data_IF_112781306952
#
_entry.id   IF_112781306952
#
_cell.length_a   1.000
_cell.length_b   1.000
_cell.length_c   1.000
_cell.angle_alpha   90.00
_cell.angle_beta   90.00
_cell.angle_gamma   90.00
#
_symmetry.space_group_name_H-M   'P 1'
#
loop_
_entity.id
_entity.type
_entity.pdbx_description
1 polymer ?
#
# COMPACT_ATOMS: atom_id res chain seq x y z
N UNK A 1 4.87 -34.26 1.28
CA UNK A 1 5.75 -33.00 0.82
C UNK A 1 4.74 -32.32 -0.23
N UNK A 2 3.42 -32.75 -0.98
CA UNK A 2 3.37 -31.98 -2.00
C UNK A 2 2.50 -30.49 -1.58
N UNK A 3 1.99 -30.49 -0.66
CA UNK A 3 1.34 -29.28 0.10
C UNK A 3 1.87 -27.84 -0.17
N UNK A 4 3.24 -27.57 0.17
CA UNK A 4 3.88 -26.61 0.48
C UNK A 4 4.30 -26.01 -0.43
N UNK A 5 4.28 -26.86 -2.31
CA UNK A 5 4.35 -26.15 -3.46
C UNK A 5 3.33 -25.44 -3.84
N UNK A 6 2.39 -26.19 -3.63
CA UNK A 6 0.60 -24.84 -4.27
C UNK A 6 0.67 -23.98 -3.62
N UNK A 7 0.63 -23.77 -2.13
CA UNK A 7 0.70 -22.60 -1.41
C UNK A 7 1.23 -21.81 -1.74
N UNK A 8 2.73 -21.71 -2.29
CA UNK A 8 3.71 -20.91 -2.11
C UNK A 8 3.39 -20.62 -3.80
N UNK A 9 3.23 -21.19 -4.89
CA UNK A 9 2.34 -21.20 -6.33
C UNK A 9 1.30 -20.24 -6.38
N UNK A 10 0.79 -20.50 -5.19
CA UNK A 10 -0.99 -19.18 -5.43
C UNK A 10 -0.82 -18.37 -5.29
N UNK A 11 0.48 -17.95 -4.05
CA UNK A 11 0.93 -16.98 -3.37
C UNK A 11 1.20 -15.70 -4.55
N UNK A 12 2.16 -16.43 -5.31
CA UNK A 12 2.80 -15.89 -6.10
C UNK A 12 1.84 -15.16 -7.63
N UNK A 13 1.08 -16.74 -7.62
CA UNK A 13 0.05 -15.75 -9.03
C UNK A 13 -1.05 -14.53 -8.23
N UNK A 14 -1.22 -14.83 -6.77
CA UNK A 14 -1.91 -13.02 -6.08
C UNK A 14 -1.24 -11.92 -6.33
N UNK A 15 0.17 -12.19 -6.04
CA UNK A 15 1.30 -11.27 -6.34
C UNK A 15 1.39 -10.79 -7.73
N UNK A 16 1.40 -11.53 -8.69
CA UNK A 16 1.32 -10.89 -10.40
C UNK A 16 -0.21 -10.23 -10.22
N UNK A 17 -0.91 -10.49 -9.56
CA UNK A 17 -2.04 -10.25 -10.28
C UNK A 17 -2.64 -8.87 -9.45
N UNK A 18 -1.85 -8.37 -8.02
CA UNK A 18 -1.83 -7.20 -7.87
C UNK A 18 -1.04 -6.35 -8.93
N UNK A 19 0.29 -6.71 -9.13
CA UNK A 19 1.19 -6.34 -10.62
C UNK A 19 0.15 -5.73 -11.66
N UNK A 20 -0.28 -6.45 -11.86
CA UNK A 20 -1.17 -6.13 -12.99
C UNK A 20 -2.07 -5.20 -13.02
N UNK A 21 -2.92 -5.24 -11.76
CA UNK A 21 -3.90 -4.57 -11.85
C UNK A 21 -3.36 -2.96 -11.15
N UNK A 22 -2.36 -2.61 -10.20
CA UNK A 22 -1.65 -1.73 -10.18
C UNK A 22 -1.01 -0.56 -11.29
N UNK A 23 -0.25 -1.66 -12.10
CA UNK A 23 -0.06 -1.29 -13.44
C UNK A 23 -0.74 -0.63 -14.29
N UNK A 24 -1.89 -1.40 -14.85
CA UNK A 24 -2.93 -0.57 -15.33
C UNK A 24 -3.72 0.83 -14.73
N UNK A 25 -3.56 0.72 -13.26
CA UNK A 25 -3.90 2.33 -12.63
C UNK A 25 -3.21 3.52 -13.17
N UNK A 26 -1.32 2.63 -12.82
CA UNK A 26 -0.07 4.10 -13.16
C UNK A 26 0.34 4.37 -14.02
N UNK A 27 -0.21 3.51 -15.43
CA UNK A 27 -0.28 3.70 -16.90
C UNK A 27 -0.76 4.58 -16.82
N UNK A 28 -1.42 5.14 -16.70
CA UNK A 28 -2.53 6.89 -16.76
C UNK A 28 -1.51 7.87 -16.21
N UNK A 29 -1.19 7.20 -15.00
CA UNK A 29 -0.19 8.84 -14.20
C UNK A 29 0.67 9.36 -15.36
N UNK A 30 1.26 9.69 -16.23
CA UNK A 30 2.16 10.65 -16.74
C UNK A 30 1.38 10.81 -18.62
N UNK A 31 0.37 10.64 -18.72
CA UNK A 31 -0.46 11.06 -19.64
C UNK A 31 -2.15 11.85 -19.17
N UNK A 32 -2.37 11.31 -17.37
CA UNK A 32 -3.49 12.19 -16.77
C UNK A 32 -3.36 14.22 -17.32
N UNK A 33 -2.59 14.80 -16.80
CA UNK A 33 -2.60 16.17 -17.16
C UNK A 33 -2.83 16.28 -18.57
N UNK A 34 -1.97 16.08 -19.60
CA UNK A 34 -1.89 16.49 -21.71
C UNK A 34 -3.18 15.57 -21.05
N UNK A 35 -3.76 14.72 -20.89
CA UNK A 35 -5.21 14.22 -20.99
C UNK A 35 -6.37 15.07 -20.77
N UNK A 36 -6.50 15.39 -19.96
CA UNK A 36 -7.45 16.14 -19.09
C UNK A 36 -7.63 17.69 -19.79
N UNK A 37 -6.34 17.79 -20.22
CA UNK A 37 -6.44 19.24 -21.26
C UNK A 37 -7.10 18.81 -22.23
N UNK A 38 -6.47 18.13 -22.96
CA UNK A 38 -6.77 17.71 -24.63
C UNK A 38 -8.62 17.21 -24.71
N UNK A 39 -9.18 16.62 -23.56
CA UNK A 39 -10.47 16.38 -23.13
C UNK A 39 -11.23 17.57 -23.24
N UNK A 40 -10.51 18.53 -22.63
CA UNK A 40 -10.88 19.95 -21.94
C UNK A 40 -11.53 20.43 -20.86
N UNK A 41 -11.22 19.34 -20.01
CA UNK A 41 -11.34 19.41 -18.32
C UNK A 41 -10.72 20.34 -17.47
N UNK A 42 -11.44 20.73 -16.43
CA UNK A 42 -10.47 21.75 -16.16
C UNK A 42 -9.68 20.80 -14.72
N UNK A 43 -8.33 21.74 -14.50
CA UNK A 43 -7.57 20.91 -13.53
C UNK A 43 -7.98 20.18 -12.02
N UNK A 44 -9.24 21.59 -11.41
CA UNK A 44 -10.14 20.99 -10.49
C UNK A 44 -11.11 19.59 -10.93
N UNK A 45 -11.49 19.50 -11.71
CA UNK A 45 -12.33 18.03 -11.97
C UNK A 45 -11.70 16.68 -11.73
N UNK A 46 -10.43 16.60 -12.51
CA UNK A 46 -9.69 15.89 -12.34
C UNK A 46 -9.10 15.26 -10.52
N UNK A 47 -9.06 16.54 -10.19
CA UNK A 47 -8.71 16.43 -8.43
C UNK A 47 -9.36 15.80 -7.69
N UNK A 48 -10.79 16.18 -8.30
CA UNK A 48 -11.96 15.86 -7.52
C UNK A 48 -11.77 14.34 -8.57
N UNK A 49 -12.19 13.64 -9.08
CA UNK A 49 -12.21 12.33 -9.86
C UNK A 49 -11.35 11.58 -8.89
N UNK A 50 -9.95 12.14 -8.72
CA UNK A 50 -9.13 11.40 -8.09
C UNK A 50 -9.48 11.22 -6.64
N UNK A 51 -9.91 12.61 -6.31
CA UNK A 51 -10.49 12.50 -4.40
C UNK A 51 -11.73 11.41 -4.90
N UNK A 52 -12.63 11.34 -5.29
CA UNK A 52 -13.73 10.35 -5.67
C UNK A 52 -13.24 8.94 -5.22
N UNK A 53 -12.10 8.67 -6.20
CA UNK A 53 -11.52 7.50 -6.13
C UNK A 53 -10.93 7.28 -4.68
N UNK A 54 -10.14 8.44 -4.51
CA UNK A 54 -9.49 7.95 -2.97
C UNK A 54 -10.81 7.21 -2.16
N UNK A 55 -11.93 7.97 -1.46
CA UNK A 55 -12.78 8.42 -1.22
C UNK A 55 -13.75 6.95 -0.81
N UNK A 56 -14.09 6.61 -2.33
CA UNK A 56 -14.57 5.07 -2.19
C UNK A 56 -13.79 4.15 -1.76
N UNK A 57 -12.48 4.17 -2.06
CA UNK A 57 -11.39 2.79 -1.54
C UNK A 57 -11.60 2.93 -0.08
N UNK A 58 -11.78 4.66 0.44
CA UNK A 58 -11.46 4.38 2.31
C UNK A 58 -12.50 3.10 2.67
N UNK A 59 -14.04 4.03 1.84
CA UNK A 59 -15.48 3.41 2.64
C UNK A 59 -15.51 2.33 2.06
N UNK A 60 -14.99 1.69 1.01
CA UNK A 60 -15.17 0.08 0.42
C UNK A 60 -14.50 -0.75 0.34
N UNK A 61 -13.59 -0.30 1.45
CA UNK A 61 -11.94 -1.37 1.53
C UNK A 61 -12.25 -2.34 2.77
N UNK A 62 -13.03 -2.07 3.87
CA UNK A 62 -13.73 -2.62 4.96
C UNK A 62 -14.82 -3.40 4.38
N UNK A 63 -15.81 -3.08 3.26
CA UNK A 63 -16.15 -4.02 2.53
C UNK A 63 -15.63 -5.16 2.35
N UNK A 64 -14.90 -4.79 0.96
CA UNK A 64 -14.34 -6.00 0.30
C UNK A 64 -13.80 -6.63 1.24
N UNK A 65 -12.70 -6.51 2.09
CA UNK A 65 -12.01 -7.55 2.99
C UNK A 65 -13.07 -8.61 3.89
N UNK A 66 -14.00 -8.17 4.39
CA UNK A 66 -15.39 -9.00 4.85
C UNK A 66 -15.48 -9.89 3.59
N UNK A 67 -16.12 -9.16 2.57
CA UNK A 67 -16.78 -9.78 1.26
C UNK A 67 -15.33 -10.74 1.01
N UNK A 68 -14.54 -10.96 0.80
CA UNK A 68 -13.41 -12.16 0.05
C UNK A 68 -13.27 -13.08 1.50
N UNK A 69 -13.30 -12.13 2.83
CA UNK A 69 -13.59 -14.26 3.85
C UNK A 69 -14.75 -14.10 3.57
N UNK A 70 -16.31 -14.27 3.49
CA UNK A 70 -17.01 -15.01 2.76
C UNK A 70 -17.48 -15.73 1.34
N UNK A 71 -17.03 -14.90 0.56
CA UNK A 71 -17.07 -15.24 -0.57
C UNK A 71 -15.94 -16.16 -1.25
N UNK A 72 -14.78 -15.85 -0.52
CA UNK A 72 -13.47 -16.41 -0.63
C UNK A 72 -13.20 -15.53 -1.88
N UNK A 73 -11.53 -15.72 -2.25
CA UNK A 73 -10.49 -14.65 -2.64
C UNK A 73 -10.89 -15.22 -4.16
N UNK A 74 -10.78 -15.78 -4.73
CA UNK A 74 -11.62 -15.72 -6.20
C UNK A 74 -12.61 -15.25 -6.96
N UNK A 75 -13.39 -15.11 -5.96
CA UNK A 75 -14.77 -14.53 -6.66
C UNK A 75 -14.57 -13.59 -6.06
N UNK A 76 -13.96 -12.80 -5.03
CA UNK A 76 -14.36 -11.63 -4.73
C UNK A 76 -13.03 -10.67 -5.63
N UNK A 77 -11.99 -11.27 -5.70
CA UNK A 77 -11.51 -10.37 -6.59
C UNK A 77 -11.46 -10.71 -8.13
N UNK A 78 -12.45 -11.90 -8.44
CA UNK A 78 -12.88 -11.47 -10.19
C UNK A 78 -14.35 -10.50 -10.14
N UNK A 79 -15.02 -10.70 -9.15
CA UNK A 79 -16.04 -9.36 -9.70
C UNK A 79 -15.71 -8.12 -9.20
N UNK A 80 -14.63 -8.13 -8.05
CA UNK A 80 -13.93 -6.87 -8.55
C UNK A 80 -13.49 -6.34 -9.68
N UNK A 81 -12.58 -7.21 -10.09
CA UNK A 81 -11.68 -6.68 -11.28
C UNK A 81 -12.79 -6.74 -12.80
N UNK A 82 -13.73 -7.31 -12.82
CA UNK A 82 -14.63 -6.96 -13.72
C UNK A 82 -15.54 -5.73 -13.16
N UNK A 83 -15.87 -5.35 -12.38
CA UNK A 83 -16.05 -3.69 -12.02
C UNK A 83 -15.58 -3.20 -12.27
N UNK A 84 -14.23 -3.28 -12.26
CA UNK A 84 -13.15 -2.64 -12.91
C UNK A 84 -12.54 -2.88 -14.39
N UNK A 85 -12.66 -3.32 -14.90
CA UNK A 85 -12.85 -3.46 -16.03
C UNK A 85 -13.69 -3.00 -17.10
N UNK A 86 -15.41 -2.91 -16.34
CA UNK A 86 -16.55 -1.73 -16.75
C UNK A 86 -16.19 -0.68 -16.40
N UNK A 87 -15.41 -0.31 -15.24
CA UNK A 87 -14.96 1.55 -15.58
C UNK A 87 -14.06 2.02 -15.84
N UNK A 88 -13.01 0.97 -16.48
CA UNK A 88 -11.68 1.84 -16.67
C UNK A 88 -12.43 1.56 -18.83
N UNK A 89 -13.57 0.37 -18.92
CA UNK A 89 -13.77 0.61 -20.43
C UNK A 89 -14.71 1.54 -20.88
N UNK A 90 -15.47 2.20 -19.76
CA UNK A 90 -16.46 3.03 -19.63
C UNK A 90 -15.36 4.41 -19.72
N UNK A 91 -14.35 4.59 -19.21
CA UNK A 91 -13.63 5.78 -19.40
C UNK A 91 -12.99 6.11 -20.22
N UNK A 92 -12.33 4.70 -21.12
CA UNK A 92 -11.23 5.00 -22.04
C UNK A 92 -12.61 5.31 -23.52
N UNK A 93 -13.91 5.15 -23.11
CA UNK A 93 -14.49 5.75 -24.20
C UNK A 93 -15.08 6.90 -23.71
N UNK A 94 -15.23 7.64 -22.74
CA UNK A 94 -15.58 9.12 -22.17
C UNK A 94 -14.05 10.09 -22.82
N UNK A 95 -13.02 9.49 -22.18
CA UNK A 95 -11.60 9.72 -22.67
C UNK A 95 -11.80 10.16 -24.20
N UNK A 96 -12.15 9.56 -25.14
CA UNK A 96 -12.37 9.14 -26.32
C UNK A 96 -13.11 10.08 -27.02
N UNK A 97 -14.42 10.34 -26.80
CA UNK A 97 -15.39 11.19 -27.00
C UNK A 97 -15.12 13.02 -26.59
N UNK A 98 -14.85 12.60 -25.06
CA UNK A 98 -14.17 14.12 -24.79
C UNK A 98 -13.22 14.13 -26.10
N UNK A 99 -11.83 14.23 -26.20
CA UNK A 99 -11.01 14.79 -27.01
C UNK A 99 -11.30 14.82 -28.23
N UNK A 100 -12.36 14.40 -28.70
CA UNK A 100 -13.47 14.26 -30.16
C UNK A 100 -13.97 15.51 -30.18
N UNK A 101 -14.37 16.32 -28.91
CA UNK A 101 -15.60 17.50 -28.73
C UNK A 101 -16.68 17.01 -28.60
N UNK A 102 -17.02 15.49 -28.80
CA UNK A 102 -18.47 14.52 -28.88
C UNK A 102 -19.04 15.42 -27.41
N UNK A 103 -18.18 14.92 -26.46
CA UNK A 103 -18.85 14.79 -24.82
C UNK A 103 -18.18 15.57 -24.32
N UNK A 104 -18.29 17.19 -24.05
CA UNK A 104 -17.88 18.44 -23.40
C UNK A 104 -18.32 18.60 -22.09
N UNK A 105 -18.21 19.44 -21.36
CA UNK A 105 -18.22 20.27 -19.96
C UNK A 105 -18.76 19.31 -18.73
N UNK A 106 -19.88 19.75 -18.11
CA UNK A 106 -20.59 18.99 -16.90
C UNK A 106 -20.87 17.51 -17.52
N UNK A 107 -21.34 17.09 -18.86
CA UNK A 107 -21.51 15.77 -18.99
C UNK A 107 -20.09 14.87 -19.00
N UNK A 108 -19.25 15.24 -19.56
CA UNK A 108 -17.91 14.73 -19.63
C UNK A 108 -17.43 14.54 -18.28
N UNK A 109 -17.39 16.06 -17.62
CA UNK A 109 -16.98 15.81 -15.77
C UNK A 109 -17.29 14.27 -15.15
N UNK A 110 -18.73 14.63 -15.30
CA UNK A 110 -19.74 13.12 -14.05
C UNK A 110 -19.56 11.90 -14.95
N UNK A 111 -19.43 11.61 -16.24
CA UNK A 111 -19.56 10.84 -16.76
C UNK A 111 -17.80 10.17 -16.47
N UNK A 112 -16.79 11.22 -16.10
CA UNK A 112 -15.35 10.82 -15.79
C UNK A 112 -15.29 10.58 -14.65
N UNK A 113 -15.79 11.03 -13.67
CA UNK A 113 -16.15 10.97 -11.95
C UNK A 113 -16.93 9.74 -11.69
N UNK A 114 -17.99 9.32 -12.40
CA UNK A 114 -18.45 8.15 -12.43
C UNK A 114 -17.69 6.83 -12.75
N UNK A 115 -17.35 6.81 -13.72
CA UNK A 115 -16.19 5.59 -14.52
C UNK A 115 -14.97 5.66 -13.97
N UNK A 116 -14.45 6.52 -13.81
CA UNK A 116 -12.92 6.49 -13.67
C UNK A 116 -12.58 6.95 -11.81
N UNK A 117 -13.62 7.51 -11.55
CA UNK A 117 -13.56 7.83 -9.83
C UNK A 117 -13.99 6.70 -9.09
N UNK A 118 -15.52 6.62 -9.39
CA UNK A 118 -16.06 5.69 -8.07
C UNK A 118 -16.83 4.29 -8.94
N UNK A 119 -16.46 4.18 -9.81
CA UNK A 119 -16.74 2.50 -10.24
C UNK A 119 -15.78 2.07 -9.92
N UNK A 120 -13.95 2.39 -10.84
CA UNK A 120 -13.41 1.47 -11.30
C UNK A 120 -12.05 2.14 -9.26
N UNK A 121 -12.63 3.02 -8.90
CA UNK A 121 -11.90 3.40 -7.49
C UNK A 121 -12.63 2.44 -6.55
N UNK A 122 -13.71 2.55 -6.47
CA UNK A 122 -14.04 1.41 -5.60
C UNK A 122 -14.08 0.03 -5.60
N UNK A 123 -13.47 -0.47 -7.11
CA UNK A 123 -13.14 -1.85 -7.28
C UNK A 123 -11.90 -2.17 -6.93
N UNK A 124 -10.86 -1.52 -6.97
CA UNK A 124 -9.65 -1.57 -7.03
C UNK A 124 -9.24 -1.47 -5.80
N UNK A 125 -10.23 -1.05 -5.24
CA UNK A 125 -10.09 -1.18 -3.39
C UNK A 125 -10.13 -2.14 -2.92
N UNK A 126 -10.75 -3.63 -3.21
CA UNK A 126 -10.84 -4.81 -3.05
C UNK A 126 -9.60 -5.63 -2.77
N UNK A 127 -8.69 -5.06 -3.86
CA UNK A 127 -7.18 -6.23 -4.47
C UNK A 127 -6.60 -5.80 -3.09
N UNK A 128 -5.93 -4.94 -2.59
CA UNK A 128 -4.84 -5.28 -1.24
C UNK A 128 -5.69 -5.78 -0.57
N UNK A 129 -6.77 -5.60 0.20
CA UNK A 129 -7.46 -6.00 1.55
C UNK A 129 -7.45 -7.61 1.27
N UNK A 130 -7.81 -7.99 -0.08
CA UNK A 130 -8.02 -9.64 0.17
C UNK A 130 -6.81 -9.99 -0.37
N UNK A 131 -6.17 -9.71 -1.02
CA UNK A 131 -4.86 -10.49 -1.29
C UNK A 131 -3.74 -10.25 -0.05
N UNK A 132 -3.85 -9.42 1.20
CA UNK A 132 -3.25 -9.16 1.90
C UNK A 132 -3.75 -10.37 3.46
N UNK A 133 -5.39 -10.40 3.38
CA UNK A 133 -5.84 -11.13 4.26
C UNK A 133 -5.70 -12.70 3.82
N UNK A 134 -6.10 -12.95 2.61
CA UNK A 134 -5.17 -14.46 2.11
C UNK A 134 -3.54 -14.65 2.16
N UNK A 135 -3.15 -13.74 2.40
CA UNK A 135 -1.44 -14.09 2.64
C UNK A 135 -1.26 -14.36 3.89
N UNK A 136 -1.72 -13.47 4.63
CA UNK A 136 -1.41 -13.39 6.32
C UNK A 136 -2.18 -14.80 7.00
N UNK A 137 -2.97 -15.41 6.11
CA UNK A 137 -4.22 -16.62 7.24
C UNK A 137 -3.53 -17.28 6.45
N UNK A 138 -2.22 -17.86 5.40
CA UNK A 138 -1.30 -18.21 5.39
C UNK A 138 -0.15 -18.97 5.55
N UNK A 139 0.13 -17.65 6.60
CA UNK A 139 1.47 -17.73 6.96
C UNK A 139 1.31 -18.08 8.19
N UNK A 140 2.19 -19.23 8.88
CA UNK A 140 1.95 -19.74 10.05
C UNK A 140 2.82 -18.76 11.25
N UNK A 141 3.91 -18.31 10.38
CA UNK A 141 4.60 -17.51 11.38
C UNK A 141 4.86 -16.10 11.27
N UNK A 142 4.94 -15.44 12.87
CA UNK A 142 5.13 -13.52 12.66
C UNK A 142 5.76 -13.82 11.43
N UNK A 143 7.60 -14.03 11.04
CA UNK A 143 8.09 -13.46 10.14
C UNK A 143 7.56 -13.82 8.50
N UNK A 144 6.79 -14.96 8.68
CA UNK A 144 6.05 -15.33 7.25
C UNK A 144 5.22 -13.76 7.20
N UNK A 145 4.24 -13.91 7.58
CA UNK A 145 3.06 -12.35 7.69
C UNK A 145 4.05 -11.45 7.44
N UNK A 146 5.00 -11.05 8.10
CA UNK A 146 5.81 -9.82 7.65
C UNK A 146 6.48 -9.71 6.23
N UNK A 147 7.16 -11.04 5.83
CA UNK A 147 7.17 -11.06 4.73
C UNK A 147 6.32 -11.24 3.28
N UNK A 148 5.31 -12.19 3.90
CA UNK A 148 3.97 -11.45 2.81
C UNK A 148 3.52 -10.31 2.72
N UNK A 149 3.15 -9.57 3.62
CA UNK A 149 3.14 -8.11 3.31
C UNK A 149 3.76 -7.20 2.83
N UNK A 150 5.29 -7.62 3.24
CA UNK A 150 6.46 -6.96 2.21
C UNK A 150 6.54 -7.45 0.85
N UNK A 151 5.89 -8.43 0.29
CA UNK A 151 5.90 -8.90 -0.97
C UNK A 151 4.70 -8.43 -1.90
N UNK A 152 3.54 -7.69 -1.08
CA UNK A 152 2.43 -7.17 -1.58
C UNK A 152 2.97 -6.09 -1.49
N UNK A 153 3.48 -5.30 -1.01
CA UNK A 153 4.40 -3.91 -1.11
C UNK A 153 5.13 -3.71 -2.10
N UNK A 154 5.84 -4.88 -2.24
CA UNK A 154 6.85 -4.88 -3.46
C UNK A 154 6.07 -5.00 -4.64
N UNK A 155 5.26 -5.81 -4.86
CA UNK A 155 4.57 -5.78 -6.04
C UNK A 155 3.62 -4.59 -6.42
N UNK A 156 3.11 -4.03 -5.46
CA UNK A 156 2.98 -2.62 -5.81
C UNK A 156 3.30 -1.42 -6.33
N UNK A 157 4.64 -1.43 -5.62
CA UNK A 157 6.05 -0.64 -5.99
C UNK A 157 6.65 -1.29 -7.83
N UNK A 158 6.91 -2.55 -7.98
CA UNK A 158 7.05 -2.90 -9.32
C UNK A 158 6.08 -2.46 -10.26
N UNK A 159 4.61 -2.46 -9.82
CA UNK A 159 3.19 -2.07 -10.90
C UNK A 159 3.04 -0.94 -11.24
N UNK A 160 3.69 0.02 -10.06
CA UNK A 160 3.44 1.73 -10.24
C UNK A 160 5.01 2.15 -11.14
N UNK A 161 6.06 1.59 -11.32
CA UNK A 161 7.70 1.84 -11.46
C UNK A 161 7.35 1.47 -13.14
N UNK A 162 6.66 0.17 -13.54
CA UNK A 162 6.10 -0.56 -14.32
C UNK A 162 5.45 -0.19 -15.85
N UNK A 163 4.12 0.18 -14.51
CA UNK A 163 3.19 1.21 -15.05
C UNK A 163 3.25 2.44 -15.86
N UNK A 164 4.10 3.52 -15.13
CA UNK A 164 4.04 4.74 -15.09
C UNK A 164 5.08 4.41 -16.67
N UNK A 165 6.44 4.00 -16.46
CA UNK A 165 6.84 3.75 -17.82
C UNK A 165 6.26 3.37 -19.26
N UNK A 166 5.72 1.71 -18.56
CA UNK A 166 4.51 1.46 -20.05
C UNK A 166 3.82 2.75 -20.46
N UNK A 167 2.95 3.32 -19.26
CA UNK A 167 2.14 4.21 -19.67
C UNK A 167 2.90 5.60 -20.39
N UNK A 168 4.21 5.81 -20.30
CA UNK A 168 5.00 7.24 -20.96
C UNK A 168 5.00 6.34 -22.48
N UNK A 169 5.75 5.66 -22.52
CA UNK A 169 6.40 4.83 -23.76
C UNK A 169 4.78 4.55 -24.89
N UNK A 170 3.65 4.40 -24.51
CA UNK A 170 2.69 3.95 -25.09
C UNK A 170 1.78 5.05 -25.50
N UNK A 171 2.27 5.98 -24.47
CA UNK A 171 1.59 7.84 -25.21
C UNK A 171 2.62 8.36 -26.04
N UNK A 172 3.75 8.20 -26.33
CA UNK A 172 4.94 8.23 -27.17
C UNK A 172 4.69 7.65 -28.65
N UNK A 173 4.49 6.78 -28.43
CA UNK A 173 4.42 5.88 -29.15
C UNK A 173 2.54 5.68 -30.45
N UNK A 174 1.64 6.41 -29.49
CA UNK A 174 0.31 5.73 -30.12
C UNK A 174 -0.52 7.01 -29.60
N UNK A 175 -0.20 8.31 -28.84
CA UNK A 175 -0.63 9.26 -28.80
C UNK A 175 -1.26 9.16 -27.23
N UNK A 176 -2.10 10.13 -26.61
CA UNK A 176 -2.44 9.91 -25.42
C UNK A 176 -3.75 9.20 -25.13
N UNK A 177 -4.14 8.62 -25.77
CA UNK A 177 -5.39 7.58 -25.56
C UNK A 177 -4.99 6.04 -25.84
N UNK A 178 -3.60 6.26 -26.45
CA UNK A 178 -2.92 4.46 -26.68
C UNK A 178 -3.17 4.18 -24.73
N UNK A 179 -2.50 4.61 -23.96
CA UNK A 179 -2.01 3.65 -22.74
C UNK A 179 -3.46 3.92 -22.43
N UNK A 180 -4.83 4.91 -22.26
CA UNK A 180 -6.21 4.82 -21.71
C UNK A 180 -6.53 3.56 -22.27
N UNK A 181 -6.19 2.77 -23.56
CA UNK A 181 -7.00 2.06 -23.96
C UNK A 181 -6.61 0.59 -23.58
N UNK A 182 -5.22 0.74 -23.25
CA UNK A 182 -4.65 -0.60 -22.85
C UNK A 182 -4.95 -0.68 -21.51
N UNK A 183 -5.08 0.29 -20.63
CA UNK A 183 -5.22 -0.17 -19.01
C UNK A 183 -6.88 -1.17 -18.83
N UNK A 184 -7.64 -1.20 -19.61
CA UNK A 184 -8.81 -2.48 -19.67
C UNK A 184 -7.99 -3.99 -20.11
N UNK A 185 -7.61 -3.60 -21.16
CA UNK A 185 -6.46 -4.98 -21.60
C UNK A 185 -6.04 -5.63 -20.45
N UNK A 186 -5.03 -4.80 -19.65
CA UNK A 186 -4.22 -5.43 -18.64
C UNK A 186 -4.72 -6.04 -17.71
N UNK A 187 -6.06 -4.92 -17.48
CA UNK A 187 -7.04 -5.56 -16.24
C UNK A 187 -7.74 -7.13 -16.59
N UNK A 188 -8.06 -7.19 -17.86
CA UNK A 188 -8.67 -8.55 -19.17
C UNK A 188 -8.15 -9.27 -18.44
N UNK A 189 -6.49 -9.26 -19.29
CA UNK A 189 -5.45 -10.71 -18.98
C UNK A 189 -5.17 -11.01 -17.62
N UNK A 190 -5.19 -10.01 -16.12
CA UNK A 190 -5.29 -10.16 -15.13
C UNK A 190 -6.52 -11.00 -14.79
N UNK A 191 -7.94 -10.84 -14.97
CA UNK A 191 -9.11 -11.62 -15.07
C UNK A 191 -8.88 -13.03 -15.44
N UNK A 192 -8.57 -13.06 -17.25
CA UNK A 192 -8.18 -14.68 -17.42
C UNK A 192 -6.97 -15.25 -16.50
N UNK A 193 -6.04 -14.45 -16.14
CA UNK A 193 -4.71 -15.73 -15.46
C UNK A 193 -5.42 -16.33 -14.06
N UNK A 194 -6.20 -15.13 -13.63
CA UNK A 194 -7.00 -15.55 -12.16
C UNK A 194 -8.09 -16.56 -12.47
N UNK A 195 -8.85 -16.48 -12.85
CA UNK A 195 -9.83 -17.53 -13.22
C UNK A 195 -9.04 -18.57 -13.90
N UNK A 196 -8.38 -18.70 -14.70
CA UNK A 196 -7.45 -20.07 -15.40
C UNK A 196 -6.72 -20.47 -14.15
N UNK A 197 -5.57 -19.72 -13.52
CA UNK A 197 -4.59 -20.29 -12.82
C UNK A 197 -4.79 -20.48 -11.17
N UNK A 198 -5.55 -19.69 -10.16
CA UNK A 198 -6.15 -19.53 -8.99
C UNK A 198 -7.68 -20.64 -8.67
N UNK A 199 -7.21 -21.51 -7.86
CA UNK A 199 -7.87 -22.51 -7.71
C UNK A 199 -8.97 -22.06 -6.42
N UNK A 200 -10.51 -22.39 -6.21
CA UNK A 200 -10.99 -21.52 -5.26
C UNK A 200 -10.56 -22.15 -3.91
N UNK A 201 -10.43 -21.94 -2.65
CA UNK A 201 -10.48 -22.27 -1.22
C UNK A 201 -11.68 -23.67 -0.84
N UNK A 202 -11.13 -24.19 -0.29
CA UNK A 202 -11.83 -25.26 0.38
C UNK A 202 -13.07 -24.20 1.15
N UNK A 203 -14.15 -24.72 1.46
CA UNK A 203 -15.37 -24.22 2.16
C UNK A 203 -15.20 -24.09 3.30
N UNK A 204 -14.43 -24.88 3.68
CA UNK A 204 -14.17 -25.28 5.53
C UNK A 204 -13.36 -23.91 5.86
N UNK A 205 -12.66 -23.24 4.59
CA UNK A 205 -11.73 -22.02 5.16
C UNK A 205 -12.50 -20.46 4.76
N UNK A 206 -13.72 -20.75 4.55
CA UNK A 206 -15.28 -19.17 4.32
C UNK A 206 -15.33 -19.33 5.71
N UNK A 207 -15.35 -17.80 6.06
CA UNK A 207 -15.59 -17.51 7.38
C UNK A 207 -17.39 -17.03 6.92
N UNK A 208 -18.30 -17.47 7.07
CA UNK A 208 -20.13 -16.59 7.47
C UNK A 208 -20.35 -15.58 7.89
N UNK A 209 -19.35 -15.27 8.77
CA UNK A 209 -19.93 -14.18 9.97
C UNK A 209 -18.90 -13.32 9.50
N UNK A 210 -17.93 -13.29 8.88
CA UNK A 210 -16.82 -11.93 9.23
C UNK A 210 -17.03 -11.14 10.11
N UNK A 211 -15.95 -10.75 11.22
CA UNK A 211 -16.22 -9.95 12.42
C UNK A 211 -15.96 -8.99 12.21
N UNK A 212 -16.72 -7.56 12.44
CA UNK A 212 -16.53 -6.43 12.41
C UNK A 212 -15.46 -5.26 12.91
N UNK A 213 -14.95 -5.00 12.69
CA UNK A 213 -13.34 -4.63 13.12
C UNK A 213 -13.47 -3.30 13.51
N UNK A 214 -13.31 -2.88 14.55
CA UNK A 214 -13.41 -1.33 15.03
C UNK A 214 -12.01 -0.33 14.65
N UNK A 215 -12.27 0.83 14.31
CA UNK A 215 -11.18 1.38 14.10
C UNK A 215 -10.35 1.99 15.64
N UNK A 216 -11.44 1.70 16.55
CA UNK A 216 -11.01 2.14 18.65
C UNK A 216 -10.28 1.23 18.94
N UNK A 217 -10.37 -0.37 18.06
CA UNK A 217 -9.70 -1.36 19.04
C UNK A 217 -8.84 -1.09 19.44
N UNK A 218 -8.07 -1.68 20.89
CA UNK A 218 -7.37 -1.28 21.42
C UNK A 218 -5.58 -1.87 20.92
N UNK A 219 -6.08 -3.60 20.61
CA UNK A 219 -5.13 -4.01 19.87
C UNK A 219 -4.64 -3.84 18.75
N UNK A 220 -5.08 -2.70 17.80
CA UNK A 220 -5.27 -2.11 16.74
C UNK A 220 -4.83 -0.63 16.23
N UNK A 221 -5.39 -0.35 17.18
CA UNK A 221 -4.99 1.20 17.47
C UNK A 221 -3.49 1.78 17.48
N UNK A 222 -3.21 1.20 18.20
CA UNK A 222 -1.45 1.37 17.83
C UNK A 222 -0.72 1.81 16.72
N UNK A 223 -0.81 0.54 15.94
CA UNK A 223 -0.78 0.52 14.93
C UNK A 223 -1.35 1.40 13.86
N UNK A 224 -2.56 1.59 13.63
CA UNK A 224 -3.28 2.44 12.60
C UNK A 224 -2.44 4.08 13.36
N UNK A 225 -2.55 4.21 13.91
CA UNK A 225 -1.71 5.75 14.80
C UNK A 225 -0.58 5.95 13.94
N UNK A 226 0.64 4.01 13.82
CA UNK A 226 2.00 4.86 13.51
C UNK A 226 1.55 4.50 11.66
N UNK A 227 0.94 3.99 11.42
CA UNK A 227 0.53 3.64 9.99
C UNK A 227 0.29 5.08 9.85
N UNK A 228 -0.61 6.12 9.96
CA UNK A 228 -1.29 7.09 9.70
C UNK A 228 0.14 8.36 9.42
N UNK A 229 0.97 8.44 10.84
CA UNK A 229 2.03 9.10 10.89
C UNK A 229 3.12 9.15 9.61
N UNK A 230 3.27 7.27 9.61
CA UNK A 230 4.00 6.96 8.29
C UNK A 230 3.77 7.99 7.02
N UNK A 231 2.20 7.43 6.49
CA UNK A 231 1.88 7.38 5.51
C UNK A 231 1.40 9.17 5.22
N UNK A 232 1.14 9.80 6.36
CA UNK A 232 0.80 11.14 5.76
C UNK A 232 2.18 12.18 6.14
N UNK A 233 3.50 11.46 6.65
CA UNK A 233 4.31 12.17 6.34
C UNK A 233 5.27 11.55 4.82
N UNK A 234 5.29 10.74 4.19
CA UNK A 234 5.50 9.99 3.56
C UNK A 234 4.53 10.93 1.84
N UNK A 235 3.51 10.95 2.14
CA UNK A 235 2.70 11.88 1.32
C UNK A 235 3.02 13.03 1.15
N UNK A 236 3.29 13.62 2.27
CA UNK A 236 3.58 14.97 2.34
C UNK A 236 4.71 15.60 1.47
N UNK A 237 5.69 14.64 1.56
CA UNK A 237 6.94 14.46 0.86
C UNK A 237 6.48 14.20 -0.48
N UNK A 238 5.83 12.88 -0.92
CA UNK A 238 5.39 13.00 -2.10
C UNK A 238 5.12 14.02 -3.12
N UNK A 239 3.72 14.57 -2.26
CA UNK A 239 3.37 15.86 -3.25
C UNK A 239 4.21 17.19 -3.24
N UNK A 240 5.23 17.47 -2.17
CA UNK A 240 6.23 18.81 -2.44
C UNK A 240 7.59 18.56 -2.94
N UNK A 241 7.93 17.44 -3.22
CA UNK A 241 9.18 17.18 -4.17
C UNK A 241 9.48 18.29 -5.36
N UNK A 242 8.82 18.30 -6.41
CA UNK A 242 8.43 18.77 -7.45
C UNK A 242 8.53 20.65 -7.05
N UNK A 243 8.06 20.58 -5.80
CA UNK A 243 7.72 22.30 -5.68
C UNK A 243 9.00 22.80 -4.85
N UNK A 244 9.68 21.70 -3.84
CA UNK A 244 10.85 22.49 -2.49
C UNK A 244 12.36 21.91 -3.99
N UNK A 245 12.04 20.92 -4.83
CA UNK A 245 13.07 21.23 -6.11
C UNK A 245 13.00 22.38 -6.57
N UNK A 246 12.22 22.83 -7.23
CA UNK A 246 11.87 24.14 -8.51
C UNK A 246 12.33 25.61 -7.47
N UNK A 247 11.76 25.78 -6.18
CA UNK A 247 11.72 27.20 -5.49
C UNK A 247 12.58 27.03 -4.77
N UNK A 248 13.04 25.91 -3.78
CA UNK A 248 14.54 25.98 -3.49
C UNK A 248 15.85 26.09 -3.90
N UNK A 249 15.59 25.21 -5.16
CA UNK A 249 17.32 25.06 -5.94
C UNK A 249 17.01 25.91 -7.18
N UNK A 250 16.16 26.68 -7.56
CA UNK A 250 16.33 27.79 -8.49
C UNK A 250 16.18 27.18 -10.18
N UNK A 251 16.22 25.84 -10.41
CA UNK A 251 16.59 25.41 -11.57
C UNK A 251 15.70 25.88 -12.28
N UNK A 252 16.06 25.88 -14.02
CA UNK A 252 14.59 25.97 -14.82
C UNK A 252 14.17 24.85 -15.19
N UNK A 253 12.60 25.29 -15.88
CA UNK A 253 11.62 24.14 -15.74
C UNK A 253 11.27 22.57 -16.26
N UNK A 254 12.76 22.93 -17.25
CA UNK A 254 12.58 21.31 -17.96
C UNK A 254 14.01 20.81 -16.81
N UNK A 255 14.86 21.48 -16.28
CA UNK A 255 15.86 21.15 -15.22
C UNK A 255 14.96 19.97 -14.14
N UNK A 256 13.93 20.87 -13.86
CA UNK A 256 13.27 20.56 -11.96
C UNK A 256 12.51 19.36 -12.85
N UNK A 257 12.12 19.22 -13.67
CA UNK A 257 11.51 17.96 -13.97
C UNK A 257 11.94 16.85 -13.60
N UNK A 258 13.68 16.71 -14.23
CA UNK A 258 14.11 15.41 -14.62
C UNK A 258 14.65 15.04 -13.66
N UNK A 259 15.15 16.40 -12.46
CA UNK A 259 15.46 15.59 -11.04
C UNK A 259 14.52 15.37 -9.98
N UNK A 260 13.55 15.90 -10.35
CA UNK A 260 12.31 15.70 -9.18
C UNK A 260 12.11 14.31 -10.29
N UNK A 261 11.86 13.65 -11.26
CA UNK A 261 11.56 12.20 -11.69
C UNK A 261 12.61 11.44 -10.99
N UNK A 262 13.86 11.48 -11.46
CA UNK A 262 15.13 11.18 -10.81
C UNK A 262 15.00 10.78 -9.09
N UNK A 263 14.86 11.81 -8.43
CA UNK A 263 13.99 12.16 -7.03
C UNK A 263 13.16 10.49 -6.49
N UNK A 264 11.77 10.83 -7.08
CA UNK A 264 11.07 9.92 -7.14
C UNK A 264 11.40 8.50 -7.38
N UNK A 265 11.81 8.82 -8.39
CA UNK A 265 12.18 7.50 -8.74
C UNK A 265 13.13 6.83 -8.00
N UNK A 266 13.97 7.36 -7.58
CA UNK A 266 15.08 6.44 -6.54
C UNK A 266 14.34 6.99 -4.89
N UNK A 267 13.71 7.16 -4.95
CA UNK A 267 12.59 6.42 -3.48
C UNK A 267 11.55 5.31 -3.85
N UNK A 268 11.07 5.47 -4.89
CA UNK A 268 9.97 4.12 -4.79
C UNK A 268 10.98 3.34 -5.14
N UNK A 269 12.19 3.02 -5.99
CA UNK A 269 13.19 2.48 -5.94
C UNK A 269 13.53 1.02 -4.60
N UNK A 270 13.96 2.52 -4.05
CA UNK A 270 14.47 2.49 -2.75
C UNK A 270 13.69 1.40 -1.73
N UNK A 271 12.61 2.04 -1.87
CA UNK A 271 11.39 1.68 -0.94
C UNK A 271 10.76 0.32 -1.33
N UNK A 272 11.01 -0.42 -2.42
CA UNK A 272 10.74 -1.30 -3.18
C UNK A 272 11.55 -2.53 -2.93
N UNK A 273 13.00 -2.04 -3.10
CA UNK A 273 14.04 -2.73 -2.67
C UNK A 273 14.02 -3.43 -0.71
N UNK A 274 13.94 -2.01 -0.24
CA UNK A 274 14.05 -2.62 1.09
C UNK A 274 12.64 -3.68 1.31
N UNK A 275 11.45 -3.09 1.34
CA UNK A 275 10.15 -3.62 1.50
C UNK A 275 10.48 -5.74 0.71
N UNK A 276 11.13 -5.91 -0.40
CA UNK A 276 11.17 -7.00 -1.29
C UNK A 276 12.61 -7.84 -1.02
N UNK A 277 13.54 -7.05 -0.97
CA UNK A 277 14.80 -7.89 -0.64
C UNK A 277 15.18 -7.51 1.08
N UNK A 278 14.97 -6.46 1.74
CA UNK A 278 15.69 -6.73 2.71
C UNK A 278 15.06 -6.82 4.03
N UNK A 279 13.63 -6.57 3.90
CA UNK A 279 12.85 -7.52 5.15
C UNK A 279 12.57 -8.10 4.83
N UNK A 280 12.71 -9.12 4.20
CA UNK A 280 12.73 -10.60 3.82
C UNK A 280 13.80 -11.49 4.29
N UNK A 281 15.22 -10.54 4.37
CA UNK A 281 16.36 -11.36 4.84
C UNK A 281 16.44 -11.13 6.07
N UNK A 282 15.84 -10.01 7.13
CA UNK A 282 16.54 -9.38 8.50
C UNK A 282 15.35 -10.29 9.10
N UNK A 283 14.36 -11.01 9.01
CA UNK A 283 13.31 -11.89 9.33
C UNK A 283 13.05 -11.54 10.82
N UNK A 284 12.93 -10.12 10.88
CA UNK A 284 12.73 -9.08 12.38
C UNK A 284 10.97 -8.56 12.50
N UNK A 285 10.70 -8.80 13.71
CA UNK A 285 9.53 -8.70 14.08
C UNK A 285 8.99 -7.22 14.02
N UNK A 286 7.84 -6.98 13.94
CA UNK A 286 6.81 -5.85 13.47
C UNK A 286 7.54 -4.66 14.04
N UNK A 287 7.30 -4.39 15.81
CA UNK A 287 8.06 -3.55 16.19
C UNK A 287 9.28 -2.82 16.04
N UNK A 288 10.49 -3.75 15.95
CA UNK A 288 11.63 -3.30 15.55
C UNK A 288 11.54 -2.87 14.14
N UNK A 289 10.95 -3.30 13.31
CA UNK A 289 10.70 -2.94 11.83
C UNK A 289 9.88 -0.94 12.17
N UNK A 290 9.23 -1.41 12.57
CA UNK A 290 8.55 0.34 12.96
C UNK A 290 9.75 0.94 13.87
N UNK A 291 9.72 0.49 14.66
CA UNK A 291 11.31 1.37 15.51
C UNK A 291 12.52 2.15 14.67
N UNK A 292 12.91 0.69 13.86
CA UNK A 292 14.06 1.61 13.00
C UNK A 292 13.41 1.90 11.68
N UNK A 293 12.46 1.82 11.31
CA UNK A 293 11.88 2.61 10.57
C UNK A 293 11.80 4.18 10.47
N UNK A 294 10.91 4.57 11.79
CA UNK A 294 10.44 5.69 11.95
C UNK A 294 12.25 6.32 12.65
N UNK A 295 12.97 5.69 13.07
CA UNK A 295 14.26 6.28 13.07
C UNK A 295 15.00 6.63 11.79
N UNK A 296 14.94 5.64 10.86
CA UNK A 296 15.61 6.23 9.40
C UNK A 296 15.21 7.75 9.01
N UNK A 297 13.44 7.33 9.37
CA UNK A 297 12.60 8.48 8.32
C UNK A 297 12.35 9.86 9.42
N UNK A 298 12.99 9.72 10.82
CA UNK A 298 13.72 11.02 11.43
C UNK A 298 14.79 11.69 10.96
N UNK A 299 15.82 10.61 10.57
CA UNK A 299 17.14 11.31 9.86
C UNK A 299 16.42 11.91 9.07
N UNK A 300 15.77 11.47 7.74
CA UNK A 300 15.85 11.85 6.46
C UNK A 300 14.91 13.29 6.56
N UNK A 301 13.51 13.66 7.62
CA UNK A 301 12.53 14.66 8.14
C UNK A 301 13.99 15.60 8.88
N UNK A 302 15.24 15.51 8.90
CA UNK A 302 15.89 16.32 9.40
C UNK A 302 16.88 16.94 7.74
N UNK A 303 17.20 15.89 7.32
CA UNK A 303 18.00 16.50 5.43
C UNK A 303 16.84 16.65 4.92
N UNK A 304 15.23 16.44 5.02
CA UNK A 304 14.38 17.26 3.95
C UNK A 304 14.62 18.66 4.68
N UNK A 305 14.59 18.99 6.15
CA UNK A 305 14.73 20.38 6.51
C UNK A 305 15.79 21.46 6.93
N UNK A 306 16.86 20.82 6.69
CA UNK A 306 17.85 22.11 6.48
C UNK A 306 18.31 22.18 5.39
N UNK A 307 18.43 23.41 5.12
CA UNK A 307 19.16 23.92 4.11
C UNK A 307 20.69 23.55 3.60
N UNK A 308 20.16 23.09 2.65
CA UNK A 308 20.95 22.17 1.92
C UNK A 308 21.17 21.78 0.62
N UNK A 309 21.99 21.62 -0.17
CA UNK A 309 22.37 21.16 -1.96
C UNK A 309 21.10 19.83 -2.11
N UNK A 310 20.77 20.31 -3.50
CA UNK A 310 19.92 19.33 -4.12
C UNK A 310 20.51 17.66 -3.64
N UNK A 311 21.39 17.33 -3.54
CA UNK A 311 21.83 15.92 -3.29
C UNK A 311 21.60 15.67 -2.03
N UNK A 312 21.41 16.78 -0.78
CA UNK A 312 21.36 16.34 0.40
C UNK A 312 19.54 15.77 0.77
N UNK A 313 18.88 17.10 -0.21
CA UNK A 313 17.72 16.63 -0.28
C UNK A 313 17.36 15.19 -0.94
N UNK A 314 17.87 14.99 -2.00
CA UNK A 314 18.12 13.75 -2.76
C UNK A 314 17.93 12.81 -1.76
N UNK A 315 19.06 12.69 -0.90
CA UNK A 315 19.09 11.11 -0.15
C UNK A 315 18.68 11.14 1.37
N UNK A 316 17.54 12.62 1.24
CA UNK A 316 16.51 12.82 2.63
C UNK A 316 15.44 11.70 1.51
N UNK A 317 14.92 11.89 0.96
CA UNK A 317 13.52 11.08 0.30
C UNK A 317 14.27 9.76 -0.06
N UNK A 318 15.73 9.24 -0.38
CA UNK A 318 15.75 8.10 -0.64
C UNK A 318 15.85 7.18 1.03
N UNK A 319 16.39 8.12 2.35
CA UNK A 319 16.22 7.60 3.18
C UNK A 319 14.84 7.79 3.59
N UNK A 320 14.09 8.66 3.52
CA UNK A 320 12.19 8.48 3.27
C UNK A 320 12.23 7.14 2.59
N UNK A 321 12.25 6.69 1.46
CA UNK A 321 11.82 5.39 0.89
C UNK A 321 12.14 4.45 1.32
N UNK A 322 13.58 4.35 2.60
CA UNK A 322 13.91 2.72 2.95
C UNK A 322 13.33 3.06 4.51
N UNK A 323 13.31 4.13 5.32
CA UNK A 323 12.62 3.90 6.45
C UNK A 323 10.95 3.80 6.34
N UNK A 324 10.12 4.15 5.31
CA UNK A 324 8.79 3.61 4.69
C UNK A 324 8.59 2.14 4.54
N UNK A 325 9.68 1.91 3.78
CA UNK A 325 9.98 0.31 3.25
C UNK A 325 10.32 -0.12 4.45
N UNK A 326 10.83 -0.09 5.46
CA UNK A 326 11.00 -1.14 6.50
C UNK A 326 9.73 -1.16 7.38
N UNK A 327 9.09 0.59 7.96
CA UNK A 327 8.03 0.42 8.44
C UNK A 327 7.00 -0.31 7.93
N UNK A 328 6.29 -0.08 6.86
CA UNK A 328 5.02 -0.53 6.20
C UNK A 328 5.04 -2.09 6.79
N UNK A 329 5.98 -2.85 6.43
CA UNK A 329 5.56 -4.22 6.66
C UNK A 329 5.42 -4.39 8.15
N UNK A 330 5.99 -3.50 9.34
CA UNK A 330 5.43 -4.03 10.49
C UNK A 330 4.27 -3.35 10.64
N UNK A 331 3.80 -2.00 10.64
CA UNK A 331 2.19 -1.43 10.19
C UNK A 331 0.82 -2.60 10.11
N UNK A 332 1.13 -3.03 9.13
CA UNK A 332 0.98 -3.75 8.27
C UNK A 332 0.56 -5.18 8.82
N UNK A 333 1.95 -5.86 8.96
CA UNK A 333 1.63 -7.42 9.44
C UNK A 333 1.77 -7.43 11.16
N UNK A 334 1.92 -6.30 12.19
CA UNK A 334 2.27 -6.06 13.42
C UNK A 334 0.44 -6.67 13.64
N UNK A 335 -0.49 -5.75 13.77
CA UNK A 335 -1.72 -5.96 14.09
C UNK A 335 -2.96 -7.30 14.15
N UNK A 336 -1.88 -7.84 12.53
CA UNK A 336 -2.84 -9.11 12.31
C UNK A 336 -2.32 -10.39 12.82
N UNK A 337 -0.85 -10.09 14.32
CA UNK A 337 -0.68 -11.00 15.28
C UNK A 337 -1.57 -11.76 16.44
N UNK A 338 -1.94 -10.49 16.57
CA UNK A 338 -2.70 -10.14 17.76
C UNK A 338 -4.77 -10.77 17.64
N UNK A 339 -4.86 -11.33 16.04
CA UNK A 339 -6.21 -11.19 15.39
C UNK A 339 -6.54 -12.28 14.67
N UNK A 340 -7.72 -12.82 14.90
CA UNK A 340 -8.38 -14.40 14.71
C UNK A 340 -8.22 -13.98 13.15
N UNK A 341 -8.56 -15.37 12.71
CA UNK A 341 -8.37 -15.28 11.42
C UNK A 341 -9.84 -14.52 10.46
N UNK A 342 -10.82 -14.77 11.30
CA UNK A 342 -12.40 -14.31 11.56
C UNK A 342 -12.12 -12.51 10.69
N UNK A 343 -11.41 -12.22 11.27
CA UNK A 343 -11.02 -10.34 11.73
C UNK A 343 -9.80 -10.03 10.68
N UNK A 344 -9.48 -11.09 9.72
CA UNK A 344 -7.99 -10.25 8.98
C UNK A 344 -8.57 -9.65 7.63
N UNK A 345 -9.73 -9.98 7.16
CA UNK A 345 -10.22 -9.56 6.30
C UNK A 345 -10.75 -7.89 6.62
N UNK A 346 -11.38 -7.67 7.77
CA UNK A 346 -11.71 -6.51 7.82
C UNK A 346 -10.87 -5.76 8.67
N UNK A 347 -9.43 -6.55 9.27
CA UNK A 347 -8.16 -5.44 9.72
C UNK A 347 -7.67 -5.45 8.56
N UNK A 348 -7.14 -6.31 7.40
CA UNK A 348 -6.74 -5.50 5.91
C UNK A 348 -7.42 -4.67 5.52
N UNK A 349 -9.00 -4.40 5.23
CA UNK A 349 -9.47 -3.14 5.10
C UNK A 349 -9.61 -1.94 5.88
N UNK A 350 -8.86 -2.44 7.09
CA UNK A 350 -8.85 -0.70 7.82
C UNK A 350 -7.31 0.30 7.59
N UNK A 351 -6.59 -1.40 7.53
CA UNK A 351 -5.35 -0.47 6.93
C UNK A 351 -5.16 0.23 5.68
N UNK A 352 -6.01 -0.53 5.12
CA UNK A 352 -6.21 0.41 3.45
C UNK A 352 -7.24 1.46 3.82
N UNK A 353 -8.22 1.60 4.53
CA UNK A 353 -8.58 2.89 4.60
C UNK A 353 -8.15 3.88 5.47
N UNK A 354 -7.18 3.88 6.26
CA UNK A 354 -6.25 4.35 7.17
C UNK A 354 -5.33 4.80 6.15
N UNK A 355 -4.80 4.32 4.92
CA UNK A 355 -3.96 4.97 4.14
C UNK A 355 -4.39 5.90 3.29
N UNK A 356 -5.76 5.11 2.60
CA UNK A 356 -6.64 6.23 2.11
C UNK A 356 -7.08 7.59 3.00
N UNK A 357 -7.38 7.55 3.63
CA UNK A 357 -7.33 8.86 4.64
C UNK A 357 -6.13 10.06 4.38
N UNK A 358 -4.83 9.50 5.03
CA UNK A 358 -3.64 9.81 4.67
C UNK A 358 -3.55 10.86 2.68
N UNK A 359 -3.98 10.33 1.84
CA UNK A 359 -3.86 10.63 0.81
C UNK A 359 -4.90 11.55 0.50
N UNK A 360 -5.92 11.88 1.07
CA UNK A 360 -7.45 12.73 1.30
C UNK A 360 -6.21 13.93 2.12
N UNK A 361 -6.14 13.96 2.99
CA UNK A 361 -5.65 15.09 3.96
C UNK A 361 -4.44 15.44 3.91
N UNK A 362 -3.70 14.34 3.23
CA UNK A 362 -1.58 15.40 3.23
C UNK A 362 -1.79 16.18 2.17
N UNK A 363 -1.87 15.77 0.71
CA UNK A 363 -1.76 16.95 -0.15
C UNK A 363 -2.48 17.89 0.27
N UNK A 364 -3.17 18.57 0.66
CA UNK A 364 -4.10 19.83 1.67
C UNK A 364 -3.53 20.15 2.43
N UNK A 365 -2.93 19.34 3.45
CA UNK A 365 -1.97 20.35 4.65
C UNK A 365 -0.40 20.28 4.01
N UNK A 366 -0.29 19.62 3.35
CA UNK A 366 0.96 19.83 2.89
C UNK A 366 1.23 20.91 2.18
N UNK A 367 0.11 21.43 0.83
CA UNK A 367 0.08 22.39 0.11
C UNK A 367 -0.15 23.86 0.80
N UNK A 368 -0.75 23.78 1.58
CA UNK A 368 -1.25 24.52 2.71
C UNK A 368 -0.66 25.48 3.39
N UNK A 369 0.30 24.49 4.11
CA UNK A 369 1.72 23.95 5.14
C UNK A 369 2.24 25.37 4.37
N UNK A 370 3.20 24.56 3.25
CA UNK A 370 3.74 25.39 2.01
C UNK A 370 3.39 26.63 1.67
N UNK A 371 2.04 26.83 1.38
CA UNK A 371 2.31 28.30 1.01
C UNK A 371 2.10 29.58 2.26
N UNK A 372 2.19 29.18 3.76
CA UNK A 372 2.65 29.73 4.45
C UNK A 372 4.02 30.03 4.75
N UNK A 373 4.75 28.75 5.35
CA UNK A 373 6.25 28.95 4.47
C UNK A 373 6.63 27.59 3.89
N UNK A 374 7.77 27.84 3.10
CA UNK A 374 8.63 27.02 2.15
C UNK A 374 9.23 25.31 3.37
N UNK A 375 9.36 25.70 4.31
CA UNK A 375 10.27 24.77 5.44
C UNK A 375 9.08 24.50 6.16
N UNK A 376 7.79 24.74 6.59
CA UNK A 376 6.88 24.84 7.31
C UNK A 376 6.50 22.83 6.90
N UNK A 377 6.14 22.59 5.93
CA UNK A 377 5.90 21.15 5.87
C UNK A 377 6.82 20.11 6.41
N UNK A 378 8.16 20.45 5.46
CA UNK A 378 9.26 19.72 6.12
C UNK A 378 9.77 19.73 8.00
N UNK A 379 9.16 20.37 8.02
CA UNK A 379 9.14 20.53 10.21
C UNK A 379 8.35 19.75 10.64
N UNK A 380 7.12 19.88 10.14
CA UNK A 380 6.04 19.00 10.39
C UNK A 380 6.25 17.62 10.23
N UNK A 381 6.72 16.83 8.60
CA UNK A 381 7.18 15.88 8.63
C UNK A 381 8.30 15.23 9.67
N UNK A 382 9.19 16.01 9.60
CA UNK A 382 10.07 16.09 10.65
C UNK A 382 9.35 15.81 11.97
N UNK A 383 8.56 16.43 12.39
CA UNK A 383 8.22 15.83 14.21
C UNK A 383 6.90 15.06 14.00
N UNK A 384 6.02 14.59 13.15
CA UNK A 384 5.16 13.43 12.63
C UNK A 384 6.38 11.78 13.08
N UNK A 385 7.33 12.42 11.92
CA UNK A 385 8.23 11.28 12.38
C UNK A 385 8.76 10.93 13.89
N UNK A 386 9.38 12.18 14.70
CA UNK A 386 9.48 11.63 16.11
C UNK A 386 8.60 11.37 16.87
N UNK A 387 7.58 11.88 16.62
CA UNK A 387 6.14 11.76 17.62
C UNK A 387 6.00 9.97 16.91
N UNK A 388 6.09 9.46 16.00
CA UNK A 388 6.53 8.32 15.23
C UNK A 388 7.19 7.60 16.43
N UNK A 389 8.22 7.54 15.99
CA UNK A 389 9.77 6.96 16.93
C UNK A 389 9.16 6.90 18.45
N UNK A 390 9.44 8.06 18.91
CA UNK A 390 8.52 7.88 20.18
C UNK A 390 8.01 7.47 20.69
N UNK A 391 6.60 7.48 19.93
CA UNK A 391 5.31 6.54 20.36
C UNK A 391 5.69 4.68 20.19
N UNK A 392 6.67 4.62 19.33
CA UNK A 392 6.90 2.83 19.27
C UNK A 392 7.93 2.50 20.29
N UNK A 393 8.52 3.36 21.01
CA UNK A 393 9.21 3.60 22.26
C UNK A 393 8.64 3.22 23.44
N UNK A 394 7.58 4.18 23.57
CA UNK A 394 6.34 4.12 25.06
C UNK A 394 5.72 3.49 24.91
N UNK A 395 4.86 2.91 23.47
CA UNK A 395 3.59 2.35 23.65
C UNK A 395 3.83 1.37 24.56
N UNK A 396 2.95 0.41 25.64
CA UNK A 396 3.39 -0.59 26.11
C UNK A 396 3.21 -2.28 25.14
N UNK A 397 2.68 -1.49 24.23
CA UNK A 397 1.95 -3.49 22.71
C UNK A 397 3.41 -3.17 22.51
N UNK A 398 4.06 -2.21 21.99
CA UNK A 398 5.55 -2.35 21.14
C UNK A 398 6.71 -2.71 21.91
N UNK A 399 6.51 -2.60 23.51
CA UNK A 399 8.02 -2.82 24.45
C UNK A 399 7.64 -4.20 24.70
N UNK A 400 6.26 -4.66 25.29
CA UNK A 400 6.18 -6.28 25.71
C UNK A 400 6.33 -7.63 24.95
N UNK A 401 6.11 -7.27 23.56
CA UNK A 401 6.24 -8.09 22.53
C UNK A 401 7.72 -9.20 22.39
N UNK A 402 8.99 -8.38 23.02
CA UNK A 402 9.82 -9.23 23.23
C UNK A 402 9.82 -9.64 24.97
N UNK A 403 8.83 -9.32 26.00
CA UNK A 403 8.77 -10.26 27.36
C UNK A 403 7.89 -11.60 26.83
N UNK A 404 7.17 -11.60 26.33
CA UNK A 404 5.89 -12.47 25.76
C UNK A 404 6.79 -13.90 25.25
N UNK A 405 7.65 -13.45 24.73
CA UNK A 405 8.59 -14.61 24.24
C UNK A 405 9.68 -15.52 25.56
N UNK A 406 9.85 -14.34 26.55
CA UNK A 406 10.77 -14.75 27.54
C UNK A 406 9.95 -15.58 28.20
N UNK A 407 8.95 -15.48 28.81
CA UNK A 407 7.98 -15.96 29.83
C UNK A 407 7.30 -17.84 28.83
N UNK A 408 7.38 -17.86 27.36
CA UNK A 408 7.00 -19.13 26.94
C UNK A 408 8.10 -19.43 27.35
N UNK A 409 9.30 -19.40 26.51
CA UNK A 409 10.54 -20.27 27.05
C UNK A 409 10.90 -20.60 28.30
N UNK A 410 11.05 -20.05 29.17
CA UNK A 410 11.10 -20.34 30.35
C UNK A 410 10.13 -21.23 31.39
N UNK A 411 8.76 -20.73 30.87
CA UNK A 411 7.94 -22.37 31.07
C UNK A 411 7.95 -23.48 30.72
N UNK A 412 8.43 -23.60 29.05
CA UNK A 412 8.61 -24.79 28.42
C UNK A 412 10.01 -25.70 28.99
N UNK A 413 10.85 -24.71 29.25
CA UNK A 413 12.10 -25.06 30.09
C UNK A 413 11.77 -25.52 31.26
N UNK A 414 10.81 -25.02 32.06
CA UNK A 414 10.40 -25.49 33.69
C UNK A 414 9.95 -27.07 33.26
N UNK A 415 9.09 -27.23 32.81
CA UNK A 415 8.06 -28.17 32.23
C UNK A 415 9.11 -29.21 31.77
N UNK A 416 10.10 -29.08 30.97
CA UNK A 416 10.89 -30.20 30.32
C UNK A 416 11.69 -30.80 31.44
N UNK A 417 12.39 -30.29 32.68
CA UNK A 417 12.89 -30.61 33.64
C UNK A 417 12.01 -31.35 35.01
N UNK A 418 11.18 -30.94 35.03
CA UNK A 418 9.95 -32.05 35.81
C UNK A 418 9.36 -33.30 35.68
N UNK A 419 9.88 -33.69 34.25
CA UNK A 419 9.43 -35.29 34.05
C UNK A 419 10.20 -36.30 33.79
N UNK A 420 11.19 -36.02 34.67
CA UNK A 420 12.36 -37.51 35.15
C UNK A 420 12.08 -37.21 36.24
N UNK A 421 11.36 -38.34 36.59
CA UNK A 421 11.63 -39.34 38.06
C UNK A 421 11.54 -40.79 37.59
N UNK A 422 12.43 -41.70 38.61
CA UNK A 422 12.59 -43.09 37.82
C UNK A 422 11.86 -43.94 38.10
N UNK A 423 11.90 -45.05 37.78
CA UNK A 423 10.74 -46.25 37.53
C UNK A 423 11.56 -47.03 38.66
N UNK A 424 10.75 -47.27 39.74
CA UNK A 424 11.30 -48.33 40.95
C UNK A 424 10.61 -49.69 40.17
N UNK A 425 11.81 -50.61 40.11
CA UNK A 425 11.71 -52.05 39.86
C UNK A 425 11.09 -52.80 40.91
N UNK A 426 10.02 -53.14 40.16
CA UNK A 426 9.35 -54.72 41.45
C UNK A 426 10.93 -55.58 41.17
N UNK A 427 10.75 -56.87 42.17
CA UNK A 427 11.32 -58.06 42.14
C UNK A 427 10.26 -59.07 41.99
N UNK A 428 10.72 -59.65 41.31
CA UNK A 428 10.11 -60.86 40.79
C UNK A 428 10.27 -62.15 42.04
N UNK A 429 9.49 -62.98 42.63
CA UNK A 429 9.77 -63.60 43.96
C UNK A 429 8.25 -64.39 44.06
#
# INVERSE_FOLDING_TARGET
MPAESHSDSQAKLLLTMVLLAFMGQMMLNPVIAPLSRAMGLAEWQIGATISAAALALVLLSQFWGRRSQRLGVKRTLVTAMVIALCGLGGFTAVAWLGVRGVLTDGPLFVMTLLTRGLIYGGAIAAIAPTVQAHLVTHAATESERVKAVGALGAAQGAASILGAVAGGVLAAAGGLLFPVSTMPVVMLIGIVILVVRFHEQSPDRLVEKPASVSFRDRRIFPYLVTGFLLFLGFSTVATLVGFAVQDRFHFTSNGTAAITAGILLGLSLVMAFVQGGVVRRLGWPAHRLLRVGFAVMTVSGVLLFIDAPVWVFGAGCLLLGAGSGLAMPGYTAGPTLGMDRESQGGLAGLINANNGLTYVIAPIGSTALYGIHHTAPFLAVLALFTVGLVFTFVHPLFRNEGAVKQSGNDAADSEGQEATVPKVDQPVG
#
